data_IF_139921030763
#
_entry.id   IF_139921030763
#
_cell.length_a   1.000
_cell.length_b   1.000
_cell.length_c   1.000
_cell.angle_alpha   90.00
_cell.angle_beta   90.00
_cell.angle_gamma   90.00
#
_symmetry.space_group_name_H-M   'P 1'
#
loop_
_entity.id
_entity.type
_entity.pdbx_description
1 polymer ?
#
# COMPACT_ATOMS: atom_id res chain seq x y z
N UNK A 1 -0.97 -32.87 36.10
CA UNK A 1 -0.50 -31.57 36.01
C UNK A 1 -2.39 -30.90 36.96
N UNK A 2 -2.11 -30.26 37.78
CA UNK A 2 -3.69 -29.48 38.34
C UNK A 2 -4.03 -28.49 37.93
N UNK A 3 -4.81 -28.37 36.43
CA UNK A 3 -5.41 -27.38 35.51
C UNK A 3 -6.18 -26.52 36.31
N UNK A 4 -6.89 -26.89 37.18
CA UNK A 4 -7.43 -25.88 38.42
C UNK A 4 -6.54 -25.25 39.04
N UNK A 5 -5.17 -25.56 39.57
CA UNK A 5 -4.13 -24.58 40.15
C UNK A 5 -3.64 -23.68 39.29
N UNK A 6 -3.14 -24.08 37.65
CA UNK A 6 -3.41 -23.37 37.17
C UNK A 6 -3.91 -22.09 37.25
N UNK A 7 -5.16 -22.46 36.50
CA UNK A 7 -6.34 -21.47 36.45
C UNK A 7 -6.91 -20.61 37.31
N UNK A 8 -6.36 -20.85 38.40
CA UNK A 8 -7.05 -19.82 39.44
C UNK A 8 -5.33 -18.89 40.00
N UNK A 9 -4.29 -19.34 39.41
CA UNK A 9 -3.20 -18.06 39.23
C UNK A 9 -3.26 -17.46 37.87
N UNK A 10 -4.10 -18.08 36.75
CA UNK A 10 -4.10 -16.70 36.09
C UNK A 10 -5.29 -16.32 36.54
N UNK A 11 -6.26 -16.30 37.84
CA UNK A 11 -7.13 -15.45 38.68
C UNK A 11 -8.78 -15.92 37.47
N UNK A 12 -8.45 -17.14 37.55
CA UNK A 12 -10.02 -17.79 37.22
C UNK A 12 -10.80 -18.13 38.64
N UNK A 13 -11.87 -17.78 38.87
CA UNK A 13 -12.26 -17.94 40.31
C UNK A 13 -13.60 -19.39 40.10
N UNK A 14 -13.16 -19.85 39.65
CA UNK A 14 -14.32 -21.54 39.56
C UNK A 14 -13.59 -22.51 38.57
N UNK A 15 -14.09 -23.52 38.55
CA UNK A 15 -14.26 -24.92 37.43
C UNK A 15 -15.38 -24.41 36.53
N UNK A 16 -14.88 -23.65 35.67
CA UNK A 16 -16.40 -24.01 34.69
C UNK A 16 -16.44 -22.68 33.92
N UNK A 17 -17.08 -23.04 33.09
CA UNK A 17 -17.76 -21.38 31.81
C UNK A 17 -19.14 -20.92 31.95
N UNK A 18 -18.88 -19.45 32.83
CA UNK A 18 -18.97 -18.69 31.58
C UNK A 18 -19.64 -16.78 32.27
N UNK A 19 -19.40 -16.07 31.49
CA UNK A 19 -20.48 -14.94 31.30
C UNK A 19 -21.18 -14.10 32.29
N UNK A 20 -21.32 -14.92 34.10
CA UNK A 20 -22.46 -14.52 34.83
C UNK A 20 -22.30 -13.33 35.49
N UNK A 21 -23.16 -12.47 35.78
CA UNK A 21 -22.81 -11.12 36.69
C UNK A 21 -22.49 -10.93 37.79
N UNK A 22 -22.83 -12.46 38.39
CA UNK A 22 -22.38 -12.82 40.13
C UNK A 22 -20.90 -12.89 39.94
N UNK A 23 -20.49 -12.37 39.89
CA UNK A 23 -19.30 -12.60 40.46
C UNK A 23 -18.27 -14.22 40.22
N UNK A 24 -18.63 -14.54 39.04
CA UNK A 24 -18.02 -15.96 38.93
C UNK A 24 -17.24 -15.76 37.72
N UNK A 25 -16.22 -14.99 37.16
CA UNK A 25 -15.77 -14.44 36.14
C UNK A 25 -14.03 -14.33 36.31
N UNK A 26 -13.15 -14.00 35.28
CA UNK A 26 -11.96 -13.78 35.46
C UNK A 26 -11.23 -12.28 36.43
N UNK A 27 -10.66 -12.69 37.66
CA UNK A 27 -10.51 -11.38 38.29
C UNK A 27 -10.15 -9.88 37.60
N UNK A 28 -9.27 -9.90 36.36
CA UNK A 28 -8.76 -9.29 35.80
C UNK A 28 -9.64 -9.43 34.20
N UNK A 29 -10.54 -8.60 33.92
CA UNK A 29 -10.74 -8.81 32.82
C UNK A 29 -9.87 -8.56 31.73
N UNK A 30 -9.62 -9.07 30.70
CA UNK A 30 -8.94 -9.12 29.77
C UNK A 30 -8.91 -7.37 29.15
N UNK A 31 -8.15 -6.58 29.60
CA UNK A 31 -8.38 -5.37 28.56
C UNK A 31 -7.39 -5.50 27.49
N UNK A 32 -8.20 -6.51 26.63
CA UNK A 32 -7.73 -6.51 24.98
C UNK A 32 -8.21 -4.78 24.39
N UNK A 33 -6.93 -4.40 24.27
CA UNK A 33 -7.02 -2.66 24.07
C UNK A 33 -7.80 -2.93 22.48
N UNK A 34 -8.92 -2.55 22.66
CA UNK A 34 -9.74 -2.23 21.33
C UNK A 34 -9.43 -1.31 20.55
N UNK A 35 -8.31 -1.45 19.39
CA UNK A 35 -8.07 -0.23 18.65
C UNK A 35 -9.09 -0.12 18.15
N UNK A 36 -9.71 1.24 18.25
CA UNK A 36 -10.69 2.14 17.64
C UNK A 36 -9.89 2.50 16.43
N UNK A 37 -8.68 2.18 16.26
CA UNK A 37 -8.26 3.22 14.77
C UNK A 37 -8.86 2.01 13.64
N UNK A 38 -9.22 3.05 12.75
CA UNK A 38 -10.00 2.53 11.49
C UNK A 38 -8.48 1.78 10.52
N UNK A 39 -7.58 1.56 11.33
CA UNK A 39 -6.12 1.64 10.25
C UNK A 39 -5.57 0.49 10.91
N UNK A 40 -6.46 -0.66 10.06
CA UNK A 40 -5.94 -2.05 10.54
C UNK A 40 -4.81 -2.48 10.45
N UNK A 41 -4.05 -3.79 11.08
CA UNK A 41 -2.55 -4.03 11.37
C UNK A 41 -2.51 -4.86 9.95
N UNK A 42 -1.75 -3.68 9.10
CA UNK A 42 -1.65 -4.30 7.47
C UNK A 42 -1.36 -3.50 6.27
N UNK A 43 -1.14 -1.81 6.60
CA UNK A 43 -0.88 -0.92 5.57
C UNK A 43 0.26 -0.74 5.36
N UNK A 44 1.15 -1.40 5.54
CA UNK A 44 2.58 -1.41 4.35
C UNK A 44 2.98 -2.65 3.99
N UNK A 45 2.34 -2.92 3.03
CA UNK A 45 2.60 -4.09 1.82
C UNK A 45 3.87 -3.90 1.19
N UNK A 46 5.23 -3.86 1.28
CA UNK A 46 6.01 -3.85 0.77
C UNK A 46 5.96 -4.71 -0.74
N UNK A 47 4.81 -5.02 -1.57
CA UNK A 47 4.55 -5.78 -2.39
C UNK A 47 5.85 -5.24 -3.41
N UNK A 48 6.73 -4.22 -3.32
CA UNK A 48 7.52 -3.75 -4.25
C UNK A 48 8.44 -4.72 -3.67
N UNK A 49 8.87 -4.93 -2.69
CA UNK A 49 10.39 -5.91 -2.48
C UNK A 49 10.03 -7.16 -2.89
N UNK A 50 9.26 -8.15 -3.11
CA UNK A 50 9.17 -9.30 -3.40
C UNK A 50 8.78 -9.57 -5.04
N UNK A 51 8.93 -8.49 -5.82
CA UNK A 51 8.76 -8.14 -7.52
C UNK A 51 10.30 -8.12 -7.86
N UNK A 52 11.29 -7.89 -7.59
CA UNK A 52 12.41 -7.29 -7.63
C UNK A 52 12.96 -8.36 -8.89
N UNK A 53 13.02 -9.77 -8.85
CA UNK A 53 13.44 -10.64 -9.72
C UNK A 53 12.79 -10.13 -10.95
N UNK A 54 11.20 -10.29 -11.13
CA UNK A 54 10.41 -9.77 -12.12
C UNK A 54 11.09 -8.68 -13.20
N UNK A 55 11.42 -7.41 -12.44
CA UNK A 55 12.06 -6.42 -12.76
C UNK A 55 13.50 -6.70 -13.47
N UNK A 56 14.24 -7.17 -12.37
CA UNK A 56 15.54 -7.87 -12.89
C UNK A 56 15.91 -8.46 -14.55
N UNK A 57 14.92 -9.28 -14.33
CA UNK A 57 14.35 -10.04 -15.60
C UNK A 57 13.54 -9.79 -16.84
N UNK A 58 12.59 -8.10 -16.80
CA UNK A 58 12.64 -7.75 -17.68
C UNK A 58 13.74 -6.60 -18.33
N UNK A 59 14.50 -6.25 -17.30
CA UNK A 59 15.52 -5.37 -17.48
C UNK A 59 16.43 -5.88 -18.20
N UNK A 60 16.84 -7.17 -18.06
CA UNK A 60 17.42 -8.14 -18.74
C UNK A 60 17.38 -8.54 -20.17
N UNK A 61 15.63 -8.61 -20.32
CA UNK A 61 15.20 -9.02 -21.77
C UNK A 61 15.46 -7.07 -22.64
N UNK A 62 15.16 -6.42 -21.97
CA UNK A 62 15.59 -4.94 -22.66
C UNK A 62 17.03 -4.90 -22.98
N UNK A 63 18.24 -5.13 -21.84
CA UNK A 63 18.97 -4.96 -22.35
C UNK A 63 19.67 -5.97 -23.43
N UNK A 64 19.06 -6.79 -24.09
CA UNK A 64 19.59 -7.59 -24.90
C UNK A 64 19.69 -7.13 -26.31
N UNK A 65 20.99 -6.72 -26.94
CA UNK A 65 21.53 -6.13 -27.92
C UNK A 65 21.82 -4.59 -27.62
N UNK A 66 21.98 -4.09 -26.56
CA UNK A 66 22.15 -2.60 -26.35
C UNK A 66 23.89 -2.77 -25.88
N UNK A 67 24.15 -3.31 -25.62
CA UNK A 67 25.53 -3.46 -25.25
C UNK A 67 26.07 -3.15 -23.45
N UNK A 68 24.77 -2.82 -22.96
CA UNK A 68 24.69 -2.37 -21.67
C UNK A 68 24.54 -3.78 -20.69
N UNK A 69 25.71 -3.96 -19.74
CA UNK A 69 25.55 -5.12 -18.57
C UNK A 69 24.26 -4.94 -17.97
N UNK A 70 23.50 -6.07 -18.22
CA UNK A 70 22.12 -6.29 -16.92
C UNK A 70 22.21 -6.36 -15.98
N UNK A 71 21.09 -6.46 -15.24
CA UNK A 71 21.36 -6.24 -13.40
C UNK A 71 21.70 -7.63 -13.45
N UNK A 72 21.03 -9.01 -13.90
CA UNK A 72 21.11 -10.00 -14.04
C UNK A 72 22.68 -10.23 -14.32
N UNK A 73 23.73 -9.34 -14.77
CA UNK A 73 24.93 -9.37 -15.11
C UNK A 73 25.69 -9.28 -13.83
N UNK A 74 25.26 -7.81 -13.37
CA UNK A 74 25.76 -7.39 -12.04
C UNK A 74 25.66 -8.85 -11.58
N UNK A 75 23.93 -9.27 -10.86
CA UNK A 75 24.21 -10.20 -9.69
C UNK A 75 25.27 -11.68 -9.96
N UNK A 76 24.99 -11.99 -11.44
CA UNK A 76 26.14 -12.74 -11.21
C UNK A 76 28.11 -12.62 -11.12
N UNK A 77 28.10 -11.30 -11.53
CA UNK A 77 29.49 -11.20 -11.44
C UNK A 77 30.09 -10.93 -10.05
N UNK A 78 28.59 -10.21 -9.35
CA UNK A 78 28.92 -9.47 -7.57
C UNK A 78 28.21 -10.23 -6.52
N UNK A 79 27.73 -11.41 -6.88
CA UNK A 79 26.82 -12.61 -6.09
C UNK A 79 26.04 -11.72 -5.59
N UNK A 80 24.54 -12.33 -5.18
CA UNK A 80 23.50 -12.34 -4.59
C UNK A 80 23.71 -12.06 -3.13
N UNK A 81 24.80 -11.84 -2.33
CA UNK A 81 25.12 -11.39 -1.18
C UNK A 81 24.93 -10.21 -0.80
N UNK A 82 24.11 -9.17 -1.26
CA UNK A 82 23.94 -7.86 -1.22
C UNK A 82 22.61 -7.76 -0.62
N UNK A 83 21.77 -8.38 0.07
CA UNK A 83 20.60 -8.32 1.04
C UNK A 83 19.11 -9.07 0.22
N UNK A 84 19.18 -9.47 -0.41
CA UNK A 84 17.92 -10.76 -1.09
C UNK A 84 17.81 -11.88 0.02
N UNK A 85 16.61 -11.86 -0.02
CA UNK A 85 15.89 -13.56 0.80
C UNK A 85 16.91 -14.82 0.60
N UNK A 86 17.37 -14.54 -0.65
CA UNK A 86 18.45 -16.07 -1.32
C UNK A 86 19.35 -16.09 -0.80
N UNK A 87 20.22 -15.11 0.62
CA UNK A 87 21.40 -15.31 0.46
C UNK A 87 21.83 -15.75 2.20
N UNK A 88 20.35 -16.63 2.67
CA UNK A 88 20.17 -17.37 3.72
C UNK A 88 20.60 -19.03 3.39
N UNK A 89 20.52 -19.20 2.02
CA UNK A 89 21.11 -20.67 0.89
C UNK A 89 22.52 -20.43 1.00
N UNK A 90 23.27 -21.35 2.04
CA UNK A 90 24.15 -21.36 2.25
C UNK A 90 24.46 -22.31 0.90
N UNK A 91 24.99 -22.03 -0.26
CA UNK A 91 25.44 -23.10 -1.43
C UNK A 91 26.02 -24.22 -0.75
N UNK A 92 25.33 -25.63 -0.17
CA UNK A 92 25.67 -26.55 0.02
C UNK A 92 27.03 -26.90 -0.50
N UNK A 93 27.56 -27.44 -0.23
CA UNK A 93 29.14 -28.46 -0.29
C UNK A 93 28.55 -29.33 -1.02
N UNK A 94 28.77 -29.08 -3.16
CA UNK A 94 27.89 -30.09 -3.96
C UNK A 94 28.37 -31.71 -3.39
N UNK A 95 27.27 -32.37 -3.47
CA UNK A 95 27.38 -33.44 -2.97
C UNK A 95 28.17 -34.21 -4.60
N UNK A 96 28.77 -34.42 -4.44
CA UNK A 96 29.85 -34.83 -5.22
C UNK A 96 28.99 -36.70 -5.73
N UNK A 97 28.69 -36.63 -6.93
CA UNK A 97 27.72 -37.45 -7.08
C UNK A 97 28.36 -38.79 -7.97
N UNK A 98 27.92 -39.68 -7.08
CA UNK A 98 29.36 -41.06 -7.48
C UNK A 98 28.79 -42.21 -9.18
N UNK A 99 28.38 -40.71 -9.56
CA UNK A 99 28.72 -41.00 -10.90
C UNK A 99 29.77 -40.87 -11.52
N UNK A 100 30.53 -42.09 -11.61
CA UNK A 100 31.95 -41.94 -12.32
C UNK A 100 32.20 -40.97 -13.27
N UNK A 101 32.47 -40.03 -13.72
CA UNK A 101 33.27 -38.93 -14.33
C UNK A 101 35.07 -39.83 -14.72
N UNK A 102 34.89 -41.05 -15.42
CA UNK A 102 36.16 -40.93 -15.90
C UNK A 102 37.01 -40.37 -16.72
N UNK A 103 38.38 -40.03 -16.64
CA UNK A 103 39.03 -39.40 -17.29
C UNK A 103 38.61 -37.39 -17.10
N UNK A 104 39.62 -37.36 -16.33
CA UNK A 104 40.34 -35.78 -15.83
C UNK A 104 41.15 -35.49 -17.29
N UNK A 105 41.52 -34.63 -17.81
CA UNK A 105 42.83 -34.30 -18.15
C UNK A 105 42.52 -32.80 -19.28
N UNK A 106 43.11 -31.54 -18.69
CA UNK A 106 44.06 -30.46 -18.68
C UNK A 106 44.45 -30.08 -20.32
N UNK A 107 43.59 -29.65 -20.99
CA UNK A 107 44.66 -28.42 -21.48
C UNK A 107 43.56 -26.65 -22.24
N UNK A 108 44.56 -25.52 -21.97
CA UNK A 108 44.26 -24.45 -22.80
C UNK A 108 43.64 -24.59 -24.48
N UNK A 109 43.04 -23.95 -24.36
CA UNK A 109 42.73 -22.22 -25.34
C UNK A 109 41.83 -22.70 -26.47
N UNK A 110 41.04 -21.76 -27.12
CA UNK A 110 40.80 -21.27 -28.21
C UNK A 110 39.17 -21.90 -29.06
N UNK A 111 38.19 -21.14 -28.86
CA UNK A 111 37.40 -20.19 -29.77
C UNK A 111 36.81 -21.51 -30.99
N UNK A 112 35.66 -21.14 -31.21
CA UNK A 112 34.86 -21.55 -32.21
C UNK A 112 33.82 -22.44 -32.35
N UNK A 113 32.42 -21.79 -32.51
CA UNK A 113 31.79 -22.56 -33.42
C UNK A 113 31.37 -23.98 -33.62
N UNK A 114 30.20 -24.89 -33.70
CA UNK A 114 30.05 -25.92 -34.14
C UNK A 114 28.70 -25.96 -34.23
N UNK A 115 28.19 -25.35 -36.17
CA UNK A 115 27.09 -25.79 -36.48
C UNK A 115 27.42 -27.02 -36.98
N UNK A 116 26.02 -28.58 -36.74
CA UNK A 116 25.66 -29.59 -37.88
C UNK A 116 26.45 -30.68 -37.57
N UNK A 117 26.43 -31.63 -36.90
CA UNK A 117 25.90 -32.87 -37.85
C UNK A 117 25.64 -34.17 -37.51
N UNK A 118 24.96 -34.77 -37.61
CA UNK A 118 24.02 -35.83 -37.48
C UNK A 118 24.75 -36.99 -37.46
N UNK A 119 24.21 -38.17 -36.49
CA UNK A 119 23.42 -39.79 -37.03
C UNK A 119 22.60 -39.84 -37.24
N UNK A 120 21.95 -40.75 -38.47
CA UNK A 120 21.05 -41.61 -38.76
C UNK A 120 19.90 -42.78 -37.84
N UNK A 121 19.15 -43.02 -38.41
CA UNK A 121 18.17 -44.25 -38.35
C UNK A 121 17.25 -44.32 -37.58
N UNK A 122 15.86 -44.72 -37.64
CA UNK A 122 15.25 -45.60 -38.13
C UNK A 122 14.21 -45.53 -38.03
N UNK A 123 13.27 -45.45 -39.55
CA UNK A 123 11.19 -46.16 -38.85
C UNK A 123 10.01 -45.36 -38.33
N UNK A 124 9.91 -44.45 -39.59
CA UNK A 124 8.42 -44.64 -40.65
C UNK A 124 6.86 -45.17 -39.66
N UNK A 125 5.77 -44.69 -39.63
CA UNK A 125 5.55 -44.36 -40.84
C UNK A 125 3.99 -42.79 -41.30
N UNK A 126 3.67 -42.52 -41.89
CA UNK A 126 2.78 -41.90 -42.68
C UNK A 126 1.84 -40.95 -42.00
N UNK A 127 1.40 -39.97 -42.87
CA UNK A 127 0.23 -39.63 -43.57
C UNK A 127 0.41 -38.10 -44.15
N UNK A 128 0.24 -38.20 -45.86
CA UNK A 128 -0.23 -37.33 -46.90
C UNK A 128 -0.55 -35.51 -45.88
N UNK A 129 -0.25 -34.52 -46.89
CA UNK A 129 -0.17 -34.19 -48.18
C UNK A 129 -1.41 -32.92 -48.31
N UNK A 130 -1.01 -32.00 -48.88
CA UNK A 130 -1.48 -31.10 -49.77
C UNK A 130 -1.27 -29.21 -48.86
N UNK A 131 0.13 -28.79 -49.92
CA UNK A 131 0.11 -28.19 -51.08
C UNK A 131 -0.50 -26.43 -51.02
N UNK A 132 0.67 -26.06 -51.22
CA UNK A 132 1.21 -25.00 -51.84
C UNK A 132 0.04 -23.80 -52.38
N UNK A 133 0.47 -22.67 -53.29
CA UNK A 133 1.58 -21.97 -53.12
C UNK A 133 0.69 -20.48 -52.93
N UNK A 134 2.31 -19.37 -52.98
CA UNK A 134 2.76 -17.91 -53.36
C UNK A 134 1.79 -16.83 -53.74
N UNK A 135 1.89 -15.77 -53.90
CA UNK A 135 3.21 -14.80 -54.22
C UNK A 135 2.78 -13.38 -53.55
N UNK A 136 4.15 -12.81 -53.41
CA UNK A 136 4.76 -11.35 -54.03
C UNK A 136 3.95 -10.06 -53.54
N UNK A 137 4.44 -9.06 -53.11
CA UNK A 137 5.11 -8.42 -53.76
C UNK A 137 5.18 -6.58 -52.87
N UNK A 138 6.31 -6.44 -52.51
CA UNK A 138 6.96 -5.20 -52.87
C UNK A 138 6.14 -3.53 -51.84
N UNK A 139 7.64 -2.76 -52.03
CA UNK A 139 7.19 -1.58 -51.73
C UNK A 139 7.64 -0.64 -50.65
N UNK A 140 9.12 -0.49 -51.33
CA UNK A 140 10.04 0.29 -50.56
C UNK A 140 9.56 2.28 -50.69
N UNK A 141 10.67 2.65 -49.41
CA UNK A 141 11.23 4.08 -49.95
C UNK A 141 10.51 5.24 -49.31
N UNK A 142 11.31 6.15 -48.51
CA UNK A 142 11.61 6.91 -48.18
C UNK A 142 10.99 7.99 -48.37
N UNK A 143 11.08 9.30 -47.15
CA UNK A 143 11.39 10.45 -47.50
C UNK A 143 11.43 11.47 -46.09
N UNK A 144 12.49 12.25 -46.02
CA UNK A 144 12.75 12.92 -44.71
C UNK A 144 12.02 14.57 -45.16
N UNK A 145 11.64 14.65 -43.48
CA UNK A 145 11.37 16.25 -44.08
C UNK A 145 10.84 15.94 -42.08
N UNK A 146 11.95 17.77 -41.89
CA UNK A 146 12.09 18.04 -40.44
C UNK A 146 10.94 19.24 -39.94
N UNK A 147 11.32 19.60 -38.61
CA UNK A 147 11.37 20.49 -37.77
C UNK A 147 9.49 20.84 -37.80
N UNK A 148 9.20 22.05 -36.69
CA UNK A 148 8.11 23.32 -36.43
C UNK A 148 6.62 23.45 -36.11
N UNK A 149 6.27 23.11 -34.76
CA UNK A 149 5.35 23.88 -34.40
C UNK A 149 4.80 23.78 -32.76
N UNK A 150 4.89 23.74 -31.83
CA UNK A 150 4.57 25.32 -31.21
C UNK A 150 3.10 26.06 -31.69
N UNK A 151 2.53 26.58 -30.22
CA UNK A 151 1.12 27.02 -30.40
C UNK A 151 -0.09 25.94 -30.63
N UNK A 152 -0.49 25.68 -29.37
CA UNK A 152 -2.41 25.94 -28.81
C UNK A 152 -2.21 26.46 -27.30
N UNK A 153 -2.10 27.57 -27.26
CA UNK A 153 -2.47 28.20 -25.58
C UNK A 153 -3.98 28.44 -26.11
N UNK A 154 -4.64 28.52 -25.27
CA UNK A 154 -6.06 29.50 -25.26
C UNK A 154 -7.11 28.26 -24.98
N UNK A 155 -8.06 28.85 -24.11
CA UNK A 155 -9.54 28.54 -23.97
C UNK A 155 -9.90 27.44 -22.99
N UNK A 156 -9.99 27.47 -21.83
CA UNK A 156 -11.11 27.84 -20.73
C UNK A 156 -11.35 27.72 -19.41
N UNK A 157 -11.00 28.67 -19.25
CA UNK A 157 -11.45 29.12 -17.82
C UNK A 157 -12.50 29.63 -17.79
N UNK A 158 -13.37 29.11 -16.74
CA UNK A 158 -14.61 29.62 -15.96
C UNK A 158 -15.80 28.22 -15.38
N UNK A 159 -15.99 28.43 -14.35
CA UNK A 159 -17.09 27.45 -14.00
C UNK A 159 -16.90 26.66 -12.72
N UNK A 160 -16.41 26.76 -11.84
CA UNK A 160 -16.91 25.55 -10.66
C UNK A 160 -16.61 25.85 -9.13
N UNK A 161 -16.93 27.13 -8.32
CA UNK A 161 -16.61 27.27 -7.75
C UNK A 161 -18.12 27.59 -7.32
N UNK A 162 -18.82 26.44 -5.97
CA UNK A 162 -19.49 26.71 -5.09
C UNK A 162 -20.05 25.60 -4.33
N UNK A 163 -20.44 24.97 -3.06
CA UNK A 163 -20.44 24.60 -2.12
C UNK A 163 -20.27 23.18 -1.83
N UNK A 164 -19.15 23.30 -1.10
CA UNK A 164 -19.14 22.62 0.34
C UNK A 164 -18.57 23.65 1.62
N UNK A 165 -19.69 23.97 2.57
CA UNK A 165 -19.16 24.28 3.88
C UNK A 165 -20.21 24.63 4.88
N UNK A 166 -21.05 23.32 5.53
CA UNK A 166 -21.40 24.44 6.92
C UNK A 166 -22.10 23.51 7.47
N UNK A 167 -20.91 23.15 8.49
CA UNK A 167 -20.94 22.44 9.66
C UNK A 167 -19.90 23.08 10.73
N UNK A 168 -20.86 24.03 11.70
CA UNK A 168 -19.66 24.61 12.71
C UNK A 168 -20.56 25.05 13.93
N UNK A 169 -20.89 24.54 15.47
CA UNK A 169 -21.23 25.00 16.39
C UNK A 169 -21.67 26.48 17.12
N UNK A 170 -22.69 26.56 17.18
CA UNK A 170 -22.97 26.81 18.65
C UNK A 170 -22.42 27.49 19.78
N UNK A 171 -22.52 28.53 19.69
CA UNK A 171 -22.09 29.59 21.03
C UNK A 171 -22.65 30.65 21.19
N UNK A 172 -23.96 31.21 22.13
CA UNK A 172 -23.98 32.33 23.05
C UNK A 172 -24.03 33.46 23.06
N UNK A 173 -24.93 34.36 23.77
CA UNK A 173 -25.02 35.43 24.00
C UNK A 173 -25.48 36.76 23.63
N UNK A 174 -26.78 37.14 23.52
CA UNK A 174 -27.12 38.27 24.36
C UNK A 174 -27.43 39.49 23.49
N UNK A 175 -28.85 40.34 23.76
CA UNK A 175 -29.32 41.40 23.31
C UNK A 175 -30.11 41.91 21.82
N UNK A 176 -31.27 41.61 21.94
CA UNK A 176 -32.33 42.72 22.81
C UNK A 176 -32.81 43.48 22.31
N UNK A 177 -34.08 43.58 21.75
CA UNK A 177 -34.97 45.04 20.88
C UNK A 177 -34.73 45.02 19.83
N UNK A 178 -36.00 44.81 18.58
CA UNK A 178 -37.14 45.16 18.91
C UNK A 178 -38.55 44.53 18.20
N UNK A 179 -39.52 44.49 19.03
CA UNK A 179 -41.10 44.15 18.32
C UNK A 179 -41.58 45.14 18.65
N UNK A 180 -42.11 45.43 16.80
CA UNK A 180 -43.69 45.89 16.51
C UNK A 180 -43.65 45.65 15.05
N UNK A 181 -44.91 45.52 14.69
CA UNK A 181 -45.38 45.83 13.36
C UNK A 181 -45.06 44.68 12.58
N UNK A 182 -46.05 43.21 12.62
CA UNK A 182 -46.57 43.03 11.26
C UNK A 182 -47.56 41.46 12.03
N UNK A 183 -48.57 41.82 12.80
CA UNK A 183 -49.37 40.96 13.22
C UNK A 183 -50.76 41.18 12.61
N UNK A 184 -51.08 41.20 11.76
CA UNK A 184 -53.03 41.77 11.05
C UNK A 184 -52.41 41.46 9.54
N UNK A 185 -53.00 40.50 8.94
CA UNK A 185 -53.24 39.32 7.68
C UNK A 185 -52.86 38.34 7.16
N UNK A 186 -53.29 37.53 8.40
CA UNK A 186 -52.74 36.34 8.04
C UNK A 186 -54.21 35.31 8.80
N UNK A 187 -54.76 35.25 9.30
CA UNK A 187 -56.53 34.55 9.77
C UNK A 187 -57.27 33.91 8.89
N UNK A 188 -57.36 34.12 7.18
CA UNK A 188 -58.38 34.11 6.41
C UNK A 188 -58.47 33.10 5.58
N UNK A 189 -57.26 32.39 6.06
CA UNK A 189 -57.30 31.27 4.75
C UNK A 189 -56.90 29.36 5.16
N UNK A 190 -56.97 29.16 6.48
CA UNK A 190 -56.80 28.16 7.37
C UNK A 190 -58.19 27.30 7.53
N UNK A 191 -59.26 27.67 7.27
CA UNK A 191 -60.68 27.00 7.36
C UNK A 191 -60.92 25.83 6.01
N UNK A 192 -60.58 26.16 4.73
CA UNK A 192 -60.98 25.71 4.10
C UNK A 192 -59.82 24.21 3.66
N UNK A 193 -58.79 24.26 4.41
CA UNK A 193 -58.15 22.89 4.37
C UNK A 193 -57.95 21.58 4.86
N UNK A 194 -58.98 21.74 6.30
CA UNK A 194 -59.13 21.81 7.09
C UNK A 194 -60.07 20.00 6.68
N UNK A 195 -60.88 19.67 5.32
CA UNK A 195 -61.44 18.79 5.33
C UNK A 195 -61.49 17.87 4.39
N UNK A 196 -59.66 18.16 3.51
CA UNK A 196 -59.47 17.11 2.48
C UNK A 196 -58.18 16.33 3.21
N UNK A 197 -58.03 16.92 4.56
CA UNK A 197 -56.70 16.10 5.01
C UNK A 197 -57.22 14.46 5.85
N UNK A 198 -58.58 14.86 6.29
CA UNK A 198 -59.00 13.42 7.29
C UNK A 198 -59.64 12.42 5.93
N UNK A 199 -59.42 12.39 5.26
CA UNK A 199 -60.41 11.51 4.23
C UNK A 199 -58.73 10.75 3.49
N UNK A 200 -57.63 11.22 3.42
CA UNK A 200 -56.23 10.92 3.35
C UNK A 200 -55.60 9.94 4.15
N UNK A 201 -56.03 10.23 5.59
CA UNK A 201 -55.68 9.54 6.98
C UNK A 201 -56.18 8.19 6.65
N UNK A 202 -57.23 8.26 6.66
CA UNK A 202 -58.23 7.23 6.80
C UNK A 202 -58.05 5.86 5.82
N UNK A 203 -57.82 6.36 4.45
CA UNK A 203 -57.22 5.52 3.52
C UNK A 203 -55.85 4.79 3.44
N UNK A 204 -55.10 5.35 4.74
CA UNK A 204 -53.90 5.10 4.57
C UNK A 204 -53.53 4.14 5.82
N UNK A 205 -54.37 4.32 6.68
CA UNK A 205 -54.88 2.84 7.85
C UNK A 205 -55.12 1.68 7.93
N UNK A 206 -56.15 1.93 6.44
CA UNK A 206 -56.78 1.13 6.05
C UNK A 206 -56.01 0.08 4.94
N UNK A 207 -54.62 0.42 4.69
CA UNK A 207 -53.46 -0.23 3.89
C UNK A 207 -52.47 -0.65 4.37
N UNK A 208 -52.42 -0.19 5.62
CA UNK A 208 -51.16 -0.53 6.83
C UNK A 208 -51.01 -1.65 7.66
N UNK A 209 -52.31 -1.91 7.83
CA UNK A 209 -52.47 -3.06 8.67
C UNK A 209 -52.39 -4.76 8.05
N UNK A 210 -52.81 -4.96 7.38
CA UNK A 210 -52.89 -6.11 6.21
C UNK A 210 -51.97 -7.22 5.95
N UNK A 211 -50.77 -6.49 6.45
CA UNK A 211 -49.35 -6.87 5.15
C UNK A 211 -48.40 -7.27 6.09
N UNK A 212 -48.14 -7.27 7.79
CA UNK A 212 -47.38 -7.73 8.96
C UNK A 212 -46.81 -8.90 8.59
N UNK A 213 -47.45 -9.67 7.88
CA UNK A 213 -46.60 -11.57 8.17
C UNK A 213 -45.83 -12.16 7.31
N UNK A 214 -44.86 -12.12 7.82
CA UNK A 214 -43.74 -13.23 7.27
C UNK A 214 -43.36 -12.71 5.11
N UNK A 215 -43.10 -11.75 4.93
CA UNK A 215 -43.10 -11.46 3.23
C UNK A 215 -41.15 -12.02 4.08
N UNK A 216 -41.25 -12.83 3.23
CA UNK A 216 -39.74 -13.54 2.78
C UNK A 216 -38.80 -12.51 2.22
N UNK A 217 -37.52 -12.65 2.96
CA UNK A 217 -36.80 -11.26 2.14
C UNK A 217 -36.68 -11.13 0.36
N UNK A 218 -37.23 -11.91 -0.03
CA UNK A 218 -36.85 -12.06 -1.44
C UNK A 218 -38.17 -11.15 -2.20
N UNK A 219 -39.07 -10.95 -1.38
CA UNK A 219 -40.72 -10.78 -2.54
C UNK A 219 -40.24 -8.87 -2.44
N UNK A 220 -39.26 -8.35 -1.47
CA UNK A 220 -39.87 -6.88 -1.64
C UNK A 220 -38.41 -6.22 -2.62
N UNK A 221 -37.24 -7.55 -2.90
CA UNK A 221 -35.90 -7.06 -3.84
C UNK A 221 -36.81 -7.69 -5.26
N UNK A 222 -37.71 -8.79 -5.58
CA UNK A 222 -38.65 -9.05 -6.80
C UNK A 222 -39.24 -7.88 -7.31
N UNK A 223 -40.08 -6.78 -6.03
CA UNK A 223 -40.79 -5.96 -6.54
C UNK A 223 -40.32 -5.08 -7.03
N UNK A 224 -39.01 -4.20 -6.34
CA UNK A 224 -38.13 -3.33 -6.82
C UNK A 224 -37.49 -3.57 -8.21
N UNK A 225 -36.68 -4.74 -8.42
CA UNK A 225 -36.09 -5.43 -9.66
C UNK A 225 -37.21 -5.01 -10.76
N UNK A 226 -38.53 -5.64 -10.61
CA UNK A 226 -39.81 -5.72 -11.53
C UNK A 226 -39.90 -3.94 -11.94
N UNK A 227 -40.11 -3.44 -10.73
CA UNK A 227 -40.10 -1.52 -10.54
C UNK A 227 -39.27 -1.07 -11.44
N UNK A 228 -37.95 -1.77 -11.79
CA UNK A 228 -36.85 -0.79 -12.72
C UNK A 228 -36.99 -2.00 -14.19
N UNK A 229 -37.40 -2.32 -14.28
CA UNK A 229 -37.52 -3.57 -15.45
C UNK A 229 -36.10 -3.96 -15.29
N UNK A 230 -35.62 -4.85 -14.37
CA UNK A 230 -34.55 -5.54 -14.39
C UNK A 230 -34.81 -7.06 -13.73
N UNK A 231 -34.08 -7.89 -14.26
CA UNK A 231 -33.81 -8.93 -13.61
C UNK A 231 -33.37 -8.97 -11.94
N UNK A 232 -33.52 -9.78 -11.19
CA UNK A 232 -33.21 -9.49 -9.61
C UNK A 232 -31.67 -9.94 -9.66
N UNK A 233 -30.61 -10.41 -10.53
CA UNK A 233 -29.19 -10.43 -10.60
C UNK A 233 -28.78 -8.88 -11.02
N UNK A 234 -29.47 -8.68 -11.66
CA UNK A 234 -28.88 -6.88 -12.15
C UNK A 234 -29.15 -5.93 -11.19
N UNK A 235 -30.35 -6.68 -10.59
CA UNK A 235 -31.14 -5.62 -9.54
C UNK A 235 -30.07 -5.34 -8.24
N UNK A 236 -28.92 -6.54 -8.00
CA UNK A 236 -27.66 -6.79 -7.07
C UNK A 236 -26.76 -6.05 -7.50
N UNK A 237 -26.53 -6.75 -8.65
CA UNK A 237 -24.94 -6.00 -9.17
C UNK A 237 -25.36 -3.93 -9.18
N UNK A 238 -26.24 -3.49 -9.76
CA UNK A 238 -26.81 -2.43 -9.57
C UNK A 238 -26.53 -1.96 -8.26
N UNK A 239 -26.79 -2.30 -7.24
CA UNK A 239 -26.70 -2.06 -5.71
C UNK A 239 -25.47 -2.26 -5.26
N UNK A 240 -25.04 -3.49 -5.92
CA UNK A 240 -23.20 -3.60 -5.40
C UNK A 240 -22.18 -2.31 -5.50
N UNK A 241 -22.68 -2.41 -6.85
CA UNK A 241 -21.63 -1.12 -7.92
C UNK A 241 -22.24 0.48 -7.22
N UNK A 242 -23.57 0.43 -6.63
CA UNK A 242 -23.87 1.63 -6.18
C UNK A 242 -23.26 1.97 -4.31
N UNK A 243 -23.04 0.94 -3.80
CA UNK A 243 -22.69 0.67 -2.44
C UNK A 243 -20.83 1.35 -2.53
N UNK A 244 -20.65 0.55 -3.92
CA UNK A 244 -19.24 0.32 -3.91
C UNK A 244 -18.52 1.57 -4.69
N UNK A 245 -19.39 2.34 -5.50
CA UNK A 245 -19.09 3.74 -6.26
C UNK A 245 -17.65 4.36 -6.10
N UNK A 246 -17.29 4.56 -4.44
CA UNK A 246 -16.06 5.50 -4.22
C UNK A 246 -15.18 4.30 -4.10
N UNK A 247 -14.81 3.03 -4.16
CA UNK A 247 -14.06 2.03 -4.21
C UNK A 247 -13.62 1.86 -5.50
N UNK A 248 -14.75 1.48 -6.30
CA UNK A 248 -14.21 1.68 -7.79
C UNK A 248 -14.02 2.90 -8.50
N UNK A 249 -14.51 3.93 -8.25
CA UNK A 249 -13.90 5.29 -9.04
C UNK A 249 -12.44 5.71 -7.85
N UNK A 250 -12.09 5.31 -6.87
CA UNK A 250 -10.65 5.59 -6.42
C UNK A 250 -9.77 4.29 -7.17
N UNK A 251 -10.23 2.99 -7.52
CA UNK A 251 -9.30 2.04 -8.23
C UNK A 251 -9.20 2.73 -9.79
N UNK A 252 -10.05 3.17 -10.44
CA UNK A 252 -9.90 3.74 -11.67
C UNK A 252 -9.37 4.71 -11.89
N UNK A 253 -9.10 5.68 -10.86
CA UNK A 253 -8.46 7.11 -10.57
C UNK A 253 -7.46 6.35 -10.49
N UNK A 254 -6.50 6.01 -9.57
CA UNK A 254 -5.17 5.10 -9.68
C UNK A 254 -4.73 3.73 -10.48
N UNK A 255 -5.44 4.07 -12.01
CA UNK A 255 -5.06 2.95 -12.71
C UNK A 255 -4.34 3.93 -13.91
N UNK A 256 -3.29 3.54 -14.32
CA UNK A 256 -2.69 4.55 -15.62
C UNK A 256 -3.25 4.55 -16.76
N UNK A 257 -3.43 5.20 -17.35
CA UNK A 257 -3.94 5.42 -19.21
C UNK A 257 -4.02 4.07 -19.77
N UNK A 258 -2.60 3.48 -19.80
CA UNK A 258 -2.38 2.03 -20.33
C UNK A 258 -3.33 1.03 -19.66
N UNK A 259 -3.28 1.13 -18.33
CA UNK A 259 -3.77 -0.43 -17.69
C UNK A 259 -5.27 0.08 -17.94
N UNK A 260 -6.00 1.08 -17.65
CA UNK A 260 -7.35 1.64 -18.18
C UNK A 260 -7.54 0.86 -19.02
N UNK A 261 -7.11 0.95 -20.43
CA UNK A 261 -7.31 0.30 -21.81
C UNK A 261 -7.60 -1.19 -21.88
N UNK A 262 -6.54 -1.71 -20.91
CA UNK A 262 -6.20 -3.33 -20.64
C UNK A 262 -7.34 -3.91 -20.09
N UNK A 263 -8.19 -2.88 -19.25
CA UNK A 263 -9.22 -2.99 -18.42
C UNK A 263 -10.56 -3.10 -19.08
N UNK A 264 -10.66 -2.01 -20.00
CA UNK A 264 -11.79 -2.12 -20.93
C UNK A 264 -11.99 -3.00 -21.66
N UNK A 265 -10.63 -3.01 -22.45
CA UNK A 265 -10.69 -4.69 -23.51
C UNK A 265 -11.30 -5.59 -23.07
N UNK A 266 -10.66 -6.16 -21.58
CA UNK A 266 -10.85 -7.24 -20.89
C UNK A 266 -12.23 -7.30 -20.67
N UNK A 267 -12.88 -5.94 -20.20
CA UNK A 267 -14.31 -5.79 -19.73
C UNK A 267 -15.47 -5.97 -21.02
N UNK A 268 -14.91 -5.34 -22.09
CA UNK A 268 -15.47 -5.78 -23.82
C UNK A 268 -16.33 -7.47 -23.86
N UNK A 269 -14.61 -7.99 -23.59
CA UNK A 269 -14.31 -9.30 -24.06
C UNK A 269 -15.09 -9.88 -22.98
N UNK A 270 -15.34 -10.00 -21.82
CA UNK A 270 -16.46 -10.49 -20.98
C UNK A 270 -18.02 -9.91 -21.08
N UNK A 271 -18.14 -9.03 -21.82
CA UNK A 271 -19.47 -8.63 -22.27
C UNK A 271 -19.89 -7.68 -20.76
N UNK A 272 -19.06 -7.12 -20.23
CA UNK A 272 -19.37 -6.62 -18.65
C UNK A 272 -18.58 -4.77 -19.05
N UNK A 273 -19.23 -3.83 -18.18
CA UNK A 273 -18.87 -2.61 -17.88
C UNK A 273 -17.56 -2.59 -17.72
N UNK A 274 -16.98 -1.84 -17.81
CA UNK A 274 -15.32 -1.49 -16.82
C UNK A 274 -15.98 -1.38 -15.34
N UNK A 275 -16.60 -0.77 -14.56
CA UNK A 275 -17.43 -0.61 -13.45
C UNK A 275 -17.32 -2.01 -13.02
N UNK A 276 -17.86 -2.88 -13.15
CA UNK A 276 -18.56 -4.08 -13.00
C UNK A 276 -17.13 -4.89 -13.04
N UNK A 277 -16.01 -4.99 -14.01
CA UNK A 277 -15.39 -5.57 -14.18
C UNK A 277 -13.91 -4.98 -12.35
N UNK A 278 -14.18 -4.22 -12.43
CA UNK A 278 -13.61 -2.96 -11.34
C UNK A 278 -13.72 -4.13 -9.92
N UNK A 279 -15.19 -3.83 -9.82
CA UNK A 279 -16.17 -4.16 -8.51
C UNK A 279 -15.92 -6.00 -8.82
N UNK A 280 -15.87 -6.86 -9.67
CA UNK A 280 -15.29 -8.14 -9.40
C UNK A 280 -14.02 -8.46 -9.03
N UNK A 281 -13.08 -7.17 -9.59
CA UNK A 281 -11.90 -7.51 -8.79
C UNK A 281 -11.68 -7.09 -7.70
N UNK A 282 -12.29 -6.46 -6.85
CA UNK A 282 -12.19 -5.90 -5.26
C UNK A 282 -13.10 -7.46 -4.77
N UNK A 283 -14.03 -8.04 -5.24
CA UNK A 283 -14.97 -8.81 -4.27
C UNK A 283 -14.01 -10.16 -4.73
N UNK A 284 -13.08 -10.64 -6.13
CA UNK A 284 -12.12 -11.44 -5.63
C UNK A 284 -10.83 -11.29 -4.73
N UNK A 285 -10.49 -10.05 -4.69
CA UNK A 285 -9.28 -9.47 -4.15
C UNK A 285 -9.57 -9.85 -2.27
N UNK A 286 -11.07 -9.40 -1.76
CA UNK A 286 -11.71 -9.33 -0.62
C UNK A 286 -11.69 -10.89 0.03
N UNK A 287 -12.12 -11.82 -1.22
CA UNK A 287 -12.29 -13.01 -0.31
C UNK A 287 -10.97 -14.10 -0.62
N UNK A 288 -9.99 -13.63 -1.55
CA UNK A 288 -8.85 -14.23 -1.42
C UNK A 288 -7.88 -13.32 -0.24
N UNK A 289 -8.27 -12.30 0.88
CA UNK A 289 -7.98 -11.63 2.07
C UNK A 289 -8.44 -12.66 3.29
N UNK A 290 -9.90 -12.76 2.63
CA UNK A 290 -10.71 -13.33 3.74
C UNK A 290 -10.03 -15.05 4.48
N UNK A 291 -9.73 -15.55 3.07
CA UNK A 291 -9.31 -16.94 3.22
C UNK A 291 -7.59 -16.85 3.91
N UNK A 292 -6.76 -15.84 3.44
CA UNK A 292 -5.52 -15.70 3.95
C UNK A 292 -5.82 -16.17 5.58
N UNK A 293 -6.60 -14.58 6.08
CA UNK A 293 -6.25 -14.56 7.74
C UNK A 293 -6.90 -14.99 8.66
N UNK A 294 -7.72 -16.00 7.94
CA UNK A 294 -8.93 -16.16 9.07
C UNK A 294 -8.64 -18.42 9.14
N UNK A 295 -8.02 -18.97 8.43
CA UNK A 295 -8.24 -20.44 8.68
C UNK A 295 -6.63 -20.58 8.47
N UNK A 296 -6.13 -20.53 9.95
CA UNK A 296 -4.95 -21.44 10.64
C UNK A 296 -5.32 -22.54 10.14
N UNK A 297 -4.42 -23.65 9.60
CA UNK A 297 -4.79 -25.17 8.80
C UNK A 297 -4.99 -25.60 10.04
N UNK A 298 -6.25 -25.81 10.35
CA UNK A 298 -6.98 -26.71 11.59
C UNK A 298 -5.82 -27.65 11.74
N UNK A 299 -5.00 -27.00 13.55
CA UNK A 299 -4.55 -27.90 13.94
C UNK A 299 -4.68 -29.42 13.38
N UNK A 300 -3.86 -30.06 13.17
CA UNK A 300 -3.84 -31.66 13.11
C UNK A 300 -3.16 -32.03 14.28
N UNK A 301 -3.94 -32.30 15.41
CA UNK A 301 -3.73 -32.52 16.62
C UNK A 301 -3.46 -34.24 16.56
N UNK A 302 -1.84 -34.36 16.19
CA UNK A 302 -1.80 -36.20 16.50
C UNK A 302 -1.71 -35.97 17.70
N UNK A 303 -2.86 -36.65 18.36
CA UNK A 303 -3.00 -37.51 19.61
C UNK A 303 -2.37 -38.29 19.18
N UNK A 304 -0.50 -38.40 19.44
CA UNK A 304 0.11 -39.55 20.00
C UNK A 304 -0.18 -39.91 21.55
N UNK A 305 -0.65 -41.05 21.60
CA UNK A 305 -2.00 -41.87 22.83
C UNK A 305 -0.49 -42.64 23.33
N UNK A 306 0.43 -43.21 22.88
CA UNK A 306 1.66 -44.05 22.89
C UNK A 306 2.71 -43.10 23.85
N UNK A 307 2.07 -42.64 24.73
CA UNK A 307 3.51 -41.76 25.70
C UNK A 307 4.26 -42.96 26.65
N UNK A 308 5.72 -43.02 26.23
CA UNK A 308 6.56 -43.81 27.10
C UNK A 308 6.81 -43.42 28.45
N UNK A 309 6.54 -43.86 29.80
CA UNK A 309 6.05 -43.76 30.76
C UNK A 309 7.59 -43.11 31.28
N UNK A 310 8.40 -44.04 30.85
CA UNK A 310 10.08 -44.05 31.66
C UNK A 310 10.84 -42.51 31.31
N UNK A 311 10.93 -41.74 31.09
CA UNK A 311 11.67 -40.60 30.54
C UNK A 311 11.14 -39.58 31.62
N UNK A 312 10.99 -39.60 32.65
CA UNK A 312 9.84 -38.34 33.04
C UNK A 312 11.33 -37.70 35.05
N UNK A 313 12.45 -39.10 35.31
CA UNK A 313 12.97 -38.42 36.55
C UNK A 313 14.13 -37.43 36.83
N UNK A 314 15.03 -37.05 35.70
CA UNK A 314 16.53 -36.65 35.87
C UNK A 314 16.59 -34.83 35.52
N UNK A 315 15.30 -34.40 35.61
CA UNK A 315 15.42 -32.59 35.21
C UNK A 315 15.72 -32.25 36.49
N UNK A 316 17.15 -31.93 37.08
CA UNK A 316 17.59 -31.09 37.76
C UNK A 316 16.57 -29.39 37.54
N UNK A 317 15.89 -28.93 38.61
CA UNK A 317 15.47 -27.57 38.29
C UNK A 317 16.67 -26.65 37.75
N UNK A 318 16.89 -26.42 37.02
CA UNK A 318 17.46 -25.26 35.90
C UNK A 318 16.76 -23.46 37.02
N UNK A 319 17.76 -23.12 37.23
CA UNK A 319 17.35 -21.85 38.32
C UNK A 319 16.31 -21.21 37.10
N UNK A 320 15.20 -20.76 37.13
CA UNK A 320 14.69 -20.02 36.48
C UNK A 320 14.71 -18.60 36.73
N UNK A 321 15.94 -18.25 35.93
CA UNK A 321 16.39 -16.90 35.54
C UNK A 321 14.98 -15.99 35.15
N UNK A 322 14.29 -15.22 35.94
CA UNK A 322 13.29 -14.81 35.35
C UNK A 322 13.82 -13.63 34.17
N UNK A 323 13.23 -14.00 32.80
CA UNK A 323 14.00 -13.43 31.79
C UNK A 323 13.64 -12.10 31.99
N UNK A 324 12.57 -11.07 32.43
CA UNK A 324 12.44 -9.59 32.27
C UNK A 324 14.10 -9.10 33.65
N UNK A 325 14.38 -9.41 34.21
CA UNK A 325 15.43 -9.15 34.96
C UNK A 325 17.04 -8.71 34.61
N UNK A 326 16.93 -9.42 33.09
CA UNK A 326 18.15 -9.68 32.55
C UNK A 326 19.17 -8.04 32.15
N UNK A 327 19.47 -7.98 32.91
CA UNK A 327 20.40 -6.52 32.85
C UNK A 327 21.24 -6.15 31.67
N UNK A 328 20.91 -4.73 31.52
CA UNK A 328 20.95 -4.06 30.07
C UNK A 328 22.81 -4.27 30.20
N UNK A 329 23.49 -4.38 30.96
CA UNK A 329 25.07 -4.32 31.29
C UNK A 329 25.35 -5.33 31.02
N UNK A 330 24.65 -7.20 30.55
CA UNK A 330 25.40 -8.13 30.40
C UNK A 330 25.80 -7.93 28.23
N UNK A 331 25.43 -7.40 28.14
CA UNK A 331 25.24 -6.85 26.55
C UNK A 331 25.83 -5.78 26.34
N UNK A 332 25.71 -4.72 26.62
CA UNK A 332 27.30 -3.94 26.22
C UNK A 332 28.30 -4.28 26.06
N UNK A 333 28.92 -3.74 24.73
CA UNK A 333 30.32 -4.01 24.46
C UNK A 333 30.38 -5.57 23.92
N UNK A 334 29.33 -6.38 23.91
CA UNK A 334 29.88 -7.33 23.42
C UNK A 334 29.12 -7.79 22.17
N UNK A 335 29.65 -8.26 21.13
CA UNK A 335 29.65 -8.53 19.65
C UNK A 335 27.88 -9.42 19.22
N UNK A 336 27.31 -9.13 18.44
CA UNK A 336 25.73 -9.74 18.50
C UNK A 336 25.94 -11.08 18.06
N UNK A 337 26.69 -11.32 17.23
CA UNK A 337 26.51 -12.89 16.67
C UNK A 337 27.38 -13.83 18.52
N UNK A 338 28.65 -13.10 19.28
CA UNK A 338 28.34 -13.86 20.33
C UNK A 338 27.60 -14.20 21.21
N UNK A 339 26.27 -13.23 21.37
CA UNK A 339 25.26 -13.85 21.98
C UNK A 339 24.46 -14.85 21.18
N UNK A 340 24.17 -15.35 22.60
CA UNK A 340 23.32 -16.85 22.13
C UNK A 340 21.51 -16.38 22.29
N UNK A 341 20.94 -16.69 21.43
CA UNK A 341 19.82 -17.08 20.16
C UNK A 341 18.89 -16.31 21.28
N UNK A 342 18.66 -16.94 22.65
CA UNK A 342 18.35 -16.32 23.98
C UNK A 342 18.16 -14.53 24.08
N UNK A 343 19.71 -14.80 24.60
CA UNK A 343 19.91 -12.73 24.79
C UNK A 343 19.57 -12.41 23.72
N UNK A 344 20.15 -12.54 22.42
CA UNK A 344 19.50 -11.46 21.15
C UNK A 344 18.26 -11.85 20.70
N UNK A 345 17.47 -12.40 21.38
CA UNK A 345 16.36 -12.33 21.67
C UNK A 345 15.12 -11.40 22.62
N UNK A 346 15.87 -11.33 23.71
CA UNK A 346 15.65 -10.09 24.64
C UNK A 346 16.24 -8.95 24.10
N UNK A 347 16.95 -8.76 23.38
CA UNK A 347 17.95 -7.33 22.91
C UNK A 347 16.93 -6.66 22.01
N UNK A 348 16.41 -7.62 20.81
CA UNK A 348 15.64 -6.82 19.71
C UNK A 348 14.29 -6.76 21.07
N UNK A 349 13.32 -7.37 22.31
CA UNK A 349 12.68 -6.60 23.03
C UNK A 349 12.97 -5.80 23.38
N UNK A 350 14.05 -5.55 24.10
CA UNK A 350 14.62 -4.06 25.06
C UNK A 350 15.09 -3.06 24.14
N UNK A 351 14.99 -3.28 23.04
CA UNK A 351 15.38 -2.22 21.85
C UNK A 351 14.18 -1.83 21.46
N UNK A 352 13.34 -2.83 21.12
CA UNK A 352 11.70 -2.60 21.00
C UNK A 352 11.00 -1.65 21.73
N UNK A 353 11.47 -1.77 22.86
CA UNK A 353 10.12 -1.44 24.07
C UNK A 353 10.80 0.28 24.23
N UNK A 354 12.37 -0.05 24.54
CA UNK A 354 12.93 1.65 24.63
C UNK A 354 13.53 2.32 23.32
N UNK A 355 13.15 1.84 22.22
CA UNK A 355 12.69 2.77 21.08
C UNK A 355 11.14 3.33 20.80
N UNK A 356 10.38 2.85 21.65
CA UNK A 356 9.00 3.37 21.76
C UNK A 356 9.47 4.85 22.25
N UNK A 357 9.91 4.75 23.77
CA UNK A 357 10.23 5.84 24.66
C UNK A 357 10.97 6.79 23.89
N UNK A 358 11.96 6.22 23.37
CA UNK A 358 12.74 7.54 22.69
C UNK A 358 11.67 8.42 21.66
N UNK A 359 10.82 7.60 21.15
CA UNK A 359 9.76 8.57 19.94
C UNK A 359 9.04 9.39 20.95
N UNK A 360 8.31 9.48 22.19
CA UNK A 360 7.53 10.24 23.01
C UNK A 360 8.43 11.53 23.22
N UNK A 361 9.26 11.98 22.91
CA UNK A 361 10.44 13.21 23.33
C UNK A 361 10.88 13.80 21.61
N UNK A 362 10.59 12.89 20.55
CA UNK A 362 10.77 13.59 19.30
C UNK A 362 9.57 14.23 18.81
N UNK A 363 8.56 14.12 19.61
CA UNK A 363 7.00 14.34 18.59
C UNK A 363 7.14 16.03 19.22
N UNK A 364 7.87 17.00 18.81
CA UNK A 364 8.04 18.12 18.91
C UNK A 364 8.81 18.85 18.14
N UNK A 365 9.37 18.00 17.24
CA UNK A 365 10.00 18.95 15.89
C UNK A 365 9.00 18.97 14.74
N UNK A 366 8.52 20.16 14.24
CA UNK A 366 7.27 20.66 13.56
C UNK A 366 8.20 19.64 11.73
N UNK A 367 7.04 18.64 11.84
CA UNK A 367 7.80 17.99 10.14
C UNK A 367 8.07 19.48 9.19
N UNK A 368 8.98 18.99 8.09
CA UNK A 368 9.25 20.02 6.99
C UNK A 368 8.46 20.33 6.31
N UNK A 369 7.20 19.93 5.98
CA UNK A 369 5.82 20.69 5.72
C UNK A 369 5.37 21.77 6.34
N UNK A 370 5.26 21.09 7.95
CA UNK A 370 4.91 22.48 8.72
C UNK A 370 6.00 23.49 8.74
N UNK A 371 7.19 23.68 9.03
CA UNK A 371 8.11 24.44 8.80
C UNK A 371 8.08 25.24 7.15
N UNK A 372 7.25 24.28 6.52
CA UNK A 372 7.61 25.56 5.04
C UNK A 372 5.87 25.78 5.17
N UNK A 373 5.07 25.40 5.98
CA UNK A 373 3.78 26.35 5.95
C UNK A 373 3.85 27.78 7.09
N UNK A 374 4.75 27.24 7.72
CA UNK A 374 5.05 28.42 8.91
C UNK A 374 5.85 29.53 8.57
N UNK A 375 6.79 28.90 7.11
CA UNK A 375 7.69 30.46 6.82
C UNK A 375 6.62 30.72 5.92
N UNK A 376 5.67 30.34 5.40
CA UNK A 376 5.28 30.60 3.72
C UNK A 376 3.64 31.45 4.76
N UNK A 377 3.81 30.89 5.88
CA UNK A 377 2.28 31.93 6.45
C UNK A 377 3.24 33.50 7.13
N UNK A 378 4.63 33.27 7.64
CA UNK A 378 4.90 34.83 7.77
C UNK A 378 5.48 35.30 7.19
N UNK A 379 5.86 34.89 5.58
CA UNK A 379 6.28 35.56 4.53
C UNK A 379 4.91 36.59 3.73
N UNK A 380 3.53 35.49 3.81
CA UNK A 380 2.30 36.26 3.61
C UNK A 380 2.42 37.32 4.61
N UNK A 381 2.46 37.45 5.84
CA UNK A 381 2.13 38.77 6.42
C UNK A 381 3.16 39.49 6.42
N UNK A 382 4.45 39.20 5.89
CA UNK A 382 5.51 40.23 5.55
C UNK A 382 4.65 41.15 4.85
N UNK A 383 4.56 40.12 3.77
CA UNK A 383 4.15 41.06 2.12
C UNK A 383 2.66 41.94 2.30
N UNK A 384 1.94 41.39 3.16
CA UNK A 384 1.05 42.41 3.74
C UNK A 384 1.13 43.78 4.69
N UNK A 385 2.22 43.33 5.31
CA UNK A 385 2.36 44.29 6.56
C UNK A 385 3.06 45.36 4.87
N UNK A 386 3.99 45.25 4.31
CA UNK A 386 4.62 45.70 3.36
C UNK A 386 3.64 46.82 2.71
N UNK A 387 2.85 46.06 2.31
CA UNK A 387 1.89 46.70 1.75
C UNK A 387 0.66 47.94 2.65
N UNK A 388 0.74 47.76 3.27
CA UNK A 388 0.09 48.53 4.53
C UNK A 388 -0.83 47.90 5.26
N UNK A 389 -1.62 46.87 4.61
CA UNK A 389 -2.41 46.00 4.99
C UNK A 389 -2.41 45.38 6.36
N UNK A 390 -2.85 45.81 7.43
CA UNK A 390 -2.21 45.31 8.78
C UNK A 390 -3.51 43.56 8.80
N UNK A 391 -4.76 44.48 9.09
CA UNK A 391 -6.01 43.01 9.76
C UNK A 391 -7.05 43.05 8.28
N UNK A 392 -7.32 44.24 7.62
CA UNK A 392 -8.22 44.62 7.23
C UNK A 392 -8.07 44.28 5.87
N UNK A 393 -6.94 43.34 5.14
CA UNK A 393 -6.65 42.74 4.07
C UNK A 393 -7.89 41.93 3.08
N UNK A 394 -8.46 42.48 1.84
CA UNK A 394 -9.57 41.49 1.80
C UNK A 394 -9.16 40.39 0.79
N UNK A 395 -9.94 39.18 0.75
CA UNK A 395 -9.71 37.94 0.22
C UNK A 395 -8.58 37.67 -1.00
N UNK A 396 -8.77 39.28 -1.61
CA UNK A 396 -8.12 38.68 -3.08
C UNK A 396 -6.80 39.13 -2.31
N UNK A 397 -6.66 40.59 -2.07
CA UNK A 397 -4.79 40.72 -1.53
C UNK A 397 -4.31 39.85 -0.94
N UNK A 398 -5.32 39.05 0.03
CA UNK A 398 -4.35 37.85 1.08
C UNK A 398 -3.99 36.59 -0.19
N UNK A 399 -4.42 36.55 -1.52
CA UNK A 399 -5.07 35.62 -1.54
C UNK A 399 -3.35 35.94 -2.72
N UNK A 400 -3.32 37.55 -3.29
CA UNK A 400 -2.37 37.18 -3.98
C UNK A 400 -0.57 37.87 -3.41
N UNK A 401 -1.17 37.67 -2.19
CA UNK A 401 -0.15 37.65 -0.74
C UNK A 401 0.69 36.10 -0.30
N UNK A 402 -0.32 35.47 -1.01
CA UNK A 402 0.19 34.10 -0.77
C UNK A 402 0.66 33.31 -1.82
N UNK A 403 0.15 33.81 -2.99
CA UNK A 403 0.77 33.37 -4.22
C UNK A 403 1.96 34.23 -4.68
N UNK A 404 2.34 35.21 -3.92
CA UNK A 404 3.87 36.15 -3.78
C UNK A 404 5.06 35.46 -3.35
N UNK A 405 4.41 35.03 -1.51
CA UNK A 405 4.70 34.47 -0.97
C UNK A 405 5.35 32.79 -1.43
N UNK A 406 4.54 32.38 -1.74
CA UNK A 406 4.97 30.60 -2.60
C UNK A 406 6.42 30.83 -3.48
N UNK A 407 5.95 31.94 -4.56
CA UNK A 407 7.21 32.83 -5.54
C UNK A 407 8.43 32.73 -4.83
N UNK A 408 8.31 33.27 -3.97
CA UNK A 408 9.69 33.42 -3.58
C UNK A 408 10.56 32.32 -2.52
N UNK A 409 9.40 31.86 -2.07
CA UNK A 409 9.99 30.23 -1.39
C UNK A 409 10.16 29.28 -2.33
N UNK A 410 10.10 29.23 -3.70
CA UNK A 410 10.08 28.55 -5.05
C UNK A 410 11.76 29.10 -5.94
N UNK A 411 11.73 30.35 -5.69
CA UNK A 411 13.05 30.63 -6.13
C UNK A 411 14.00 30.70 -4.97
N UNK A 412 13.90 30.96 -4.10
CA UNK A 412 14.79 30.64 -2.54
C UNK A 412 15.23 29.58 -2.78
N UNK A 413 14.05 28.11 -3.21
CA UNK A 413 14.41 26.71 -3.16
C UNK A 413 15.73 26.73 -4.25
N UNK A 414 15.41 27.52 -5.73
CA UNK A 414 16.21 27.00 -6.54
C UNK A 414 17.03 27.53 -6.66
N UNK A 415 17.53 28.65 -5.66
CA UNK A 415 18.93 29.40 -5.63
C UNK A 415 19.34 28.32 -4.61
N UNK A 416 19.32 27.66 -3.49
CA UNK A 416 19.73 26.75 -2.73
C UNK A 416 20.31 25.41 -3.82
N UNK A 417 19.55 24.85 -4.17
CA UNK A 417 19.46 24.31 -5.58
C UNK A 417 20.41 24.15 -6.39
N UNK A 418 20.84 25.33 -7.41
CA UNK A 418 21.75 25.87 -7.90
C UNK A 418 23.26 26.34 -7.13
N UNK A 419 23.46 26.89 -5.75
CA UNK A 419 24.21 26.54 -4.83
C UNK A 419 24.77 25.37 -4.77
N UNK A 420 24.12 24.51 -4.02
CA UNK A 420 24.58 22.96 -3.80
C UNK A 420 25.08 22.07 -5.29
N UNK A 421 24.69 22.33 -6.28
CA UNK A 421 25.25 22.15 -7.29
C UNK A 421 26.28 22.80 -8.10
N UNK A 422 26.70 23.93 -7.73
CA UNK A 422 28.15 24.44 -7.51
C UNK A 422 28.80 24.04 -6.27
N UNK A 423 28.56 23.96 -5.44
CA UNK A 423 29.45 23.36 -4.51
C UNK A 423 30.23 21.99 -4.87
N UNK A 424 28.72 21.12 -4.92
CA UNK A 424 29.41 19.68 -5.80
C UNK A 424 30.64 19.83 -6.67
N UNK A 425 30.30 20.80 -7.60
CA UNK A 425 30.79 20.96 -8.93
C UNK A 425 32.44 21.58 -8.52
N UNK A 426 32.19 22.02 -7.38
CA UNK A 426 33.70 22.83 -7.10
C UNK A 426 34.42 21.97 -5.69
N UNK A 427 33.88 20.57 -5.33
CA UNK A 427 34.14 19.59 -4.81
C UNK A 427 34.65 18.43 -5.80
N UNK A 428 34.19 18.44 -7.26
CA UNK A 428 34.42 17.47 -8.12
C UNK A 428 35.88 17.87 -8.25
N UNK A 429 35.58 19.26 -8.67
CA UNK A 429 36.88 19.67 -9.28
C UNK A 429 37.94 19.62 -8.33
N UNK A 430 37.65 19.98 -7.50
CA UNK A 430 38.85 19.65 -6.07
C UNK A 430 39.43 18.47 -5.77
N UNK A 431 38.92 17.64 -6.09
CA UNK A 431 39.09 16.11 -5.98
C UNK A 431 39.67 15.90 -7.54
N UNK A 432 39.96 16.02 -8.42
CA UNK A 432 40.22 15.82 -9.72
C UNK A 432 41.56 16.50 -9.67
N UNK A 433 41.74 17.91 -8.81
CA UNK A 433 43.13 18.46 -8.66
C UNK A 433 43.79 17.41 -8.20
N UNK A 434 43.90 17.44 -7.03
CA UNK A 434 44.24 16.35 -6.04
C UNK A 434 44.65 15.07 -7.01
N UNK A 435 43.83 14.51 -7.21
CA UNK A 435 43.61 13.43 -7.99
C UNK A 435 44.86 13.29 -9.32
N UNK A 436 44.90 14.47 -10.35
CA UNK A 436 45.95 14.70 -11.38
C UNK A 436 47.63 14.88 -10.47
N UNK A 437 47.14 15.80 -9.30
CA UNK A 437 48.68 16.01 -8.38
C UNK A 437 49.47 14.99 -8.35
N UNK A 438 48.30 13.69 -7.01
CA UNK A 438 48.96 12.52 -7.02
C UNK A 438 49.69 11.86 -8.14
N UNK A 439 48.68 12.14 -9.41
CA UNK A 439 49.54 10.86 -10.37
C UNK A 439 50.59 11.79 -11.20
N UNK A 440 50.61 13.30 -11.20
CA UNK A 440 52.27 13.55 -11.08
C UNK A 440 53.62 13.44 -10.28
N UNK A 441 52.69 13.30 -9.22
CA UNK A 441 54.02 12.92 -8.44
C UNK A 441 54.50 11.39 -8.15
N UNK A 442 53.92 10.42 -8.73
CA UNK A 442 54.17 8.89 -9.04
C UNK A 442 55.20 9.06 -10.18
N UNK A 443 54.43 9.85 -11.19
CA UNK A 443 55.19 9.58 -12.35
C UNK A 443 56.54 10.19 -12.33
N UNK A 444 56.48 11.41 -10.94
CA UNK A 444 58.04 11.89 -11.22
C UNK A 444 59.26 11.26 -10.40
N UNK A 445 58.08 10.50 -9.44
CA UNK A 445 59.22 9.16 -8.44
C UNK A 445 59.79 8.36 -9.74
N UNK A 446 58.83 7.98 -10.32
CA UNK A 446 59.38 6.99 -11.30
C UNK A 446 60.54 6.76 -12.54
N UNK A 447 60.83 8.37 -12.48
CA UNK A 447 61.51 8.98 -13.73
C UNK A 447 62.83 9.31 -12.88
N UNK A 448 63.01 9.54 -11.51
CA UNK A 448 64.14 9.62 -10.56
C UNK A 448 64.19 8.35 -10.67
#
# INVERSE_FOLDING_TARGET
MDANAYLKRQGWRGSGHSLDRTDRGIKKPLLIAHKQDQLGLGKKKQFVDDQWWMRAFDESLQSIGTGKKSTLDNIREQGVSRGGLYSFFVKGEGLVGTISTAEDSSAAETSHSNSSASPSRESTPATSAAESPSDRDDGSDRIVAATTNSRKRSRKESTRETCKRRKVDKSDGILGVDIAANREGKKAKSEASRTTEVKRQEKKAAQSEGSAEGEKPGSKERKKASKLGLTVPEYRTKLAIEENQDAISAKIAKLSKKEKKKYEERAIEKKESLEEYVLGRIQKKEAKRTTTTNEDPPLLFFEDTVGDKSNLEDVKPEHRIDPDQLITTIWEGRDVESLSKTERKARRKWMRENSGEKNEDIKTTPTREETEKQTRQALTDRILREQGLKSDATKEQRSQAKQMAKRILEEEKDEETKGEILKHFEQKKWKRWISEKAKAAVAGAASA
#
